data_IF_344206865717
#
_entry.id   IF_344206865717
#
_cell.length_a   1.000
_cell.length_b   1.000
_cell.length_c   1.000
_cell.angle_alpha   90.00
_cell.angle_beta   90.00
_cell.angle_gamma   90.00
#
_symmetry.space_group_name_H-M   'P 1'
#
loop_
_entity.id
_entity.type
_entity.pdbx_description
1 polymer ?
#
# COMPACT_ATOMS: atom_id res chain seq x y z
N UNK A 1 -26.07 18.13 -23.83
CA UNK A 1 -26.83 17.55 -23.01
C UNK A 1 -28.60 18.68 -22.58
N UNK A 2 -28.67 19.78 -23.50
CA UNK A 2 -29.76 19.77 -23.57
C UNK A 2 -30.76 19.03 -24.89
N UNK A 3 -30.49 17.98 -25.43
CA UNK A 3 -31.06 16.76 -26.05
C UNK A 3 -31.88 15.80 -25.00
N UNK A 4 -30.63 16.01 -24.01
CA UNK A 4 -31.62 14.84 -23.11
C UNK A 4 -32.65 14.87 -22.36
N UNK A 5 -32.93 16.34 -22.00
CA UNK A 5 -34.30 16.28 -21.03
C UNK A 5 -35.13 17.00 -22.23
N UNK A 6 -35.17 16.82 -23.08
CA UNK A 6 -35.97 17.24 -24.74
C UNK A 6 -36.86 16.37 -25.34
N UNK A 7 -36.67 15.32 -25.00
CA UNK A 7 -37.29 14.47 -25.31
C UNK A 7 -38.61 13.41 -24.49
N UNK A 8 -38.98 13.55 -23.79
CA UNK A 8 -39.47 12.83 -22.64
C UNK A 8 -40.20 14.36 -21.46
N UNK A 9 -41.40 14.29 -21.26
CA UNK A 9 -41.91 15.15 -20.27
C UNK A 9 -40.79 14.66 -19.22
N UNK A 10 -40.61 15.26 -18.21
CA UNK A 10 -39.85 14.44 -17.32
C UNK A 10 -41.25 13.94 -15.97
N UNK A 11 -42.14 14.42 -16.23
CA UNK A 11 -43.34 13.91 -15.06
C UNK A 11 -44.09 12.16 -15.97
N UNK A 12 -43.54 12.00 -17.22
CA UNK A 12 -44.09 11.58 -18.37
C UNK A 12 -43.08 10.30 -17.77
N UNK A 13 -41.74 10.26 -17.38
CA UNK A 13 -40.74 9.51 -16.75
C UNK A 13 -40.92 8.63 -15.81
N UNK A 14 -40.42 6.95 -15.89
CA UNK A 14 -40.44 6.57 -14.75
C UNK A 14 -39.76 7.25 -13.49
N UNK A 15 -39.64 7.06 -12.52
CA UNK A 15 -38.80 7.62 -11.54
C UNK A 15 -37.96 7.61 -11.46
N UNK A 16 -37.55 6.38 -11.07
CA UNK A 16 -36.29 5.73 -10.91
C UNK A 16 -35.50 6.07 -11.91
N UNK A 17 -35.95 5.73 -13.28
CA UNK A 17 -34.93 6.08 -14.63
C UNK A 17 -34.72 7.78 -14.60
N UNK A 18 -35.36 8.46 -14.19
CA UNK A 18 -35.49 10.06 -14.17
C UNK A 18 -34.18 10.45 -13.20
N UNK A 19 -34.42 9.66 -11.80
CA UNK A 19 -32.97 9.99 -11.05
C UNK A 19 -32.21 9.23 -11.32
N UNK A 20 -32.06 7.96 -12.04
CA UNK A 20 -30.58 7.82 -12.06
C UNK A 20 -29.90 8.28 -13.43
N UNK A 21 -30.55 8.92 -14.18
CA UNK A 21 -30.18 9.72 -15.45
C UNK A 21 -30.04 11.11 -15.12
N UNK A 22 -30.50 11.68 -13.98
CA UNK A 22 -29.77 12.82 -13.02
C UNK A 22 -28.76 12.59 -12.50
N UNK A 23 -28.37 11.90 -11.48
CA UNK A 23 -27.13 11.38 -11.09
C UNK A 23 -25.86 10.94 -12.28
N UNK A 24 -26.37 10.19 -13.22
CA UNK A 24 -25.57 10.17 -14.16
C UNK A 24 -24.75 11.26 -15.10
N UNK A 25 -26.13 12.15 -15.24
CA UNK A 25 -25.86 13.42 -15.96
C UNK A 25 -24.71 14.10 -15.10
N UNK A 26 -25.54 14.38 -13.86
CA UNK A 26 -24.80 15.32 -12.96
C UNK A 26 -23.34 15.12 -12.48
N UNK A 27 -23.28 13.81 -12.24
CA UNK A 27 -21.73 13.37 -12.33
C UNK A 27 -20.90 13.25 -13.72
N UNK A 28 -21.48 13.52 -14.75
CA UNK A 28 -20.64 13.50 -15.95
C UNK A 28 -20.71 14.97 -16.18
N UNK A 29 -21.17 15.85 -16.17
CA UNK A 29 -20.77 17.16 -15.67
C UNK A 29 -19.84 17.72 -14.75
N UNK A 30 -19.60 17.35 -13.57
CA UNK A 30 -19.02 17.38 -12.22
C UNK A 30 -17.97 16.80 -12.83
N UNK A 31 -17.56 16.05 -13.61
CA UNK A 31 -16.37 15.60 -14.22
C UNK A 31 -15.72 16.04 -14.88
N UNK A 32 -16.43 16.85 -15.43
CA UNK A 32 -16.15 17.55 -17.18
C UNK A 32 -15.64 19.12 -16.45
N UNK A 33 -16.08 19.56 -15.08
CA UNK A 33 -16.11 20.61 -14.74
C UNK A 33 -17.15 21.55 -15.16
N UNK A 34 -17.88 21.00 -16.17
CA UNK A 34 -19.03 21.88 -16.89
C UNK A 34 -20.25 22.93 -15.73
N UNK A 35 -20.10 23.73 -15.17
CA UNK A 35 -20.79 23.55 -13.88
C UNK A 35 -21.50 24.71 -14.85
N UNK A 36 -21.61 25.00 -16.01
CA UNK A 36 -23.07 25.55 -16.73
C UNK A 36 -24.03 24.38 -16.87
N UNK A 37 -23.28 23.17 -17.73
CA UNK A 37 -24.77 22.45 -17.40
C UNK A 37 -25.08 21.84 -15.86
N UNK A 38 -23.98 21.57 -14.89
CA UNK A 38 -24.51 20.92 -14.02
C UNK A 38 -25.60 22.08 -13.12
N UNK A 39 -25.54 23.60 -12.98
CA UNK A 39 -26.11 24.56 -12.50
C UNK A 39 -27.72 24.35 -13.16
N UNK A 40 -28.03 24.49 -14.67
CA UNK A 40 -29.15 23.79 -14.76
C UNK A 40 -29.35 22.53 -14.71
N UNK A 41 -29.02 21.32 -14.68
CA UNK A 41 -29.58 20.01 -13.93
C UNK A 41 -29.95 20.24 -12.44
N UNK A 42 -29.11 20.84 -11.93
CA UNK A 42 -29.69 21.19 -10.28
C UNK A 42 -30.36 21.97 -9.79
N UNK A 43 -30.81 23.30 -10.67
CA UNK A 43 -31.65 23.94 -10.23
C UNK A 43 -33.02 23.70 -11.06
N UNK A 44 -32.69 23.46 -12.21
CA UNK A 44 -33.83 23.47 -13.08
C UNK A 44 -35.09 22.25 -13.00
N UNK A 45 -34.04 20.97 -13.10
CA UNK A 45 -34.29 19.85 -13.40
C UNK A 45 -34.91 18.62 -11.91
N UNK A 46 -33.89 18.74 -11.28
CA UNK A 46 -34.31 17.77 -9.91
C UNK A 46 -33.24 18.70 -9.02
N UNK A 47 -34.12 19.43 -8.39
CA UNK A 47 -33.95 20.51 -7.35
C UNK A 47 -33.56 20.10 -5.74
N UNK A 48 -34.25 18.82 -5.92
CA UNK A 48 -34.42 18.26 -4.22
C UNK A 48 -33.37 16.90 -3.74
N UNK A 49 -32.97 16.54 -5.14
CA UNK A 49 -32.28 15.42 -5.54
C UNK A 49 -30.81 15.44 -4.64
N UNK A 50 -30.04 14.15 -4.26
CA UNK A 50 -28.98 14.21 -3.63
C UNK A 50 -28.01 14.16 -4.64
N UNK A 51 -26.51 14.97 -4.61
CA UNK A 51 -25.31 15.13 -5.18
C UNK A 51 -24.49 14.59 -5.27
N UNK A 52 -24.13 13.45 -4.22
CA UNK A 52 -22.71 12.56 -3.45
C UNK A 52 -22.14 12.09 -4.65
N UNK A 53 -22.31 11.83 -5.84
CA UNK A 53 -21.73 11.07 -6.98
C UNK A 53 -21.31 12.20 -8.10
N UNK A 54 -21.99 13.84 -8.21
CA UNK A 54 -21.63 14.75 -8.52
C UNK A 54 -20.12 15.43 -7.72
N UNK A 55 -20.31 15.52 -6.38
CA UNK A 55 -19.59 15.77 -5.33
C UNK A 55 -17.84 15.19 -5.48
N UNK A 56 -18.40 13.68 -5.53
CA UNK A 56 -17.58 12.72 -5.70
C UNK A 56 -16.43 12.87 -6.79
N UNK A 57 -17.24 12.91 -8.18
CA UNK A 57 -16.77 13.16 -9.35
C UNK A 57 -15.76 14.17 -9.32
N UNK A 58 -16.21 15.82 -9.04
CA UNK A 58 -16.23 17.09 -9.23
C UNK A 58 -14.57 16.59 -8.58
N UNK A 59 -14.15 16.44 -7.58
CA UNK A 59 -13.26 16.23 -6.28
C UNK A 59 -12.35 15.40 -6.66
N UNK A 60 -12.58 13.74 -7.58
CA UNK A 60 -11.90 12.81 -8.32
C UNK A 60 -11.32 13.17 -9.46
N UNK A 61 -11.65 14.65 -10.01
CA UNK A 61 -11.31 15.39 -11.31
C UNK A 61 -10.37 16.51 -11.07
N UNK A 62 -10.43 17.56 -9.60
CA UNK A 62 -10.11 18.36 -9.69
C UNK A 62 -10.68 19.84 -9.83
N UNK A 63 -12.13 19.46 -9.59
CA UNK A 63 -13.11 21.04 -10.14
C UNK A 63 -13.15 21.57 -9.11
N UNK A 64 -12.43 22.50 -8.61
CA UNK A 64 -12.61 23.33 -7.47
C UNK A 64 -13.97 24.13 -7.27
N UNK A 65 -13.99 24.87 -8.62
CA UNK A 65 -15.58 25.74 -8.52
C UNK A 65 -16.66 24.99 -8.87
N UNK A 66 -16.31 23.31 -8.64
CA UNK A 66 -17.99 22.61 -8.95
C UNK A 66 -17.96 22.57 -7.59
N UNK A 67 -17.07 22.25 -6.82
CA UNK A 67 -17.12 21.82 -5.28
C UNK A 67 -17.31 22.90 -4.82
N UNK A 68 -16.60 24.31 -4.80
CA UNK A 68 -17.25 25.64 -3.98
C UNK A 68 -18.82 26.16 -4.07
N UNK A 69 -19.30 25.70 -5.48
CA UNK A 69 -20.65 26.26 -6.17
C UNK A 69 -21.52 25.02 -5.03
N UNK A 70 -21.36 23.60 -5.27
CA UNK A 70 -22.29 22.69 -4.31
C UNK A 70 -22.09 22.88 -3.20
N UNK A 71 -20.90 23.06 -3.08
CA UNK A 71 -20.65 23.27 -0.79
C UNK A 71 -21.60 24.73 -0.07
N UNK A 72 -21.32 25.51 -1.35
CA UNK A 72 -21.89 27.14 -0.79
C UNK A 72 -23.52 26.72 -0.82
N UNK A 73 -24.16 26.47 -1.84
CA UNK A 73 -25.47 26.59 -2.04
C UNK A 73 -26.35 24.97 -1.86
N UNK A 74 -25.78 23.57 -1.76
CA UNK A 74 -26.41 22.61 -1.46
C UNK A 74 -25.74 21.65 -0.72
N UNK A 75 -24.89 21.93 -0.21
CA UNK A 75 -23.66 21.20 0.86
C UNK A 75 -24.74 19.79 1.36
N UNK A 76 -26.08 20.18 1.96
CA UNK A 76 -27.01 19.31 2.67
C UNK A 76 -27.53 18.31 1.83
N UNK A 77 -27.47 18.80 0.01
CA UNK A 77 -27.86 17.56 -0.92
C UNK A 77 -26.57 16.80 -1.40
N UNK A 78 -25.44 16.61 -0.41
CA UNK A 78 -24.11 15.33 -0.74
C UNK A 78 -23.71 15.40 0.49
N UNK A 79 -23.55 14.03 0.81
CA UNK A 79 -22.42 13.04 1.76
C UNK A 79 -21.49 13.48 1.62
N UNK A 80 -20.51 14.43 2.52
CA UNK A 80 -19.51 14.85 2.72
C UNK A 80 -18.56 14.04 3.64
N UNK A 81 -17.58 14.00 3.69
CA UNK A 81 -16.21 13.46 4.81
C UNK A 81 -15.83 11.80 3.78
N UNK A 82 -15.60 11.78 3.01
CA UNK A 82 -15.32 10.55 2.80
C UNK A 82 -14.98 10.32 1.05
N UNK A 83 -15.84 9.51 0.13
CA UNK A 83 -15.65 9.57 -1.52
C UNK A 83 -15.26 10.63 -2.15
N UNK A 84 -15.77 11.35 -1.55
CA UNK A 84 -14.81 12.95 -2.63
C UNK A 84 -13.29 13.54 -1.91
N UNK A 85 -12.85 12.86 -0.99
CA UNK A 85 -11.59 13.36 -0.42
C UNK A 85 -10.69 11.90 -0.85
N UNK A 86 -10.86 10.47 -0.84
CA UNK A 86 -10.52 9.61 -1.57
C UNK A 86 -10.30 10.11 -2.58
N UNK A 87 -11.06 10.36 -3.37
CA UNK A 87 -10.88 10.46 -4.87
C UNK A 87 -10.16 11.22 -5.15
N UNK A 88 -9.78 12.54 -4.82
CA UNK A 88 -9.17 13.51 -4.63
C UNK A 88 -7.45 13.42 -4.41
N UNK A 89 -7.36 12.69 -2.96
CA UNK A 89 -6.19 11.89 -3.09
C UNK A 89 -5.57 10.97 -4.24
N UNK A 90 -6.33 9.78 -4.09
CA UNK A 90 -6.21 8.75 -5.56
C UNK A 90 -5.69 9.67 -6.68
N UNK A 91 -6.17 10.53 -7.02
CA UNK A 91 -5.74 11.48 -8.26
C UNK A 91 -5.12 12.07 -7.99
N UNK A 92 -4.44 12.58 -7.06
CA UNK A 92 -3.11 13.52 -6.44
C UNK A 92 -3.58 15.41 -6.83
N UNK A 93 -5.53 15.61 -6.16
CA UNK A 93 -5.60 16.54 -6.21
C UNK A 93 -5.64 17.57 -5.24
N UNK A 94 -4.25 17.91 -5.45
CA UNK A 94 -3.70 18.35 -3.63
C UNK A 94 -4.67 19.88 -2.95
N UNK A 95 -4.94 20.94 -4.39
CA UNK A 95 -5.78 22.14 -3.68
C UNK A 95 -7.52 21.44 -3.37
N UNK A 96 -7.68 20.60 -4.26
CA UNK A 96 -8.98 20.08 -3.24
C UNK A 96 -8.79 18.85 -2.09
N UNK A 97 -7.75 18.30 -1.90
CA UNK A 97 -7.68 17.59 -0.44
C UNK A 97 -7.68 18.96 0.38
N UNK A 98 -6.73 20.15 0.11
CA UNK A 98 -6.69 21.18 1.66
C UNK A 98 -7.82 21.54 1.60
N UNK A 99 -8.48 22.11 0.83
CA UNK A 99 -10.14 22.76 0.77
C UNK A 99 -11.11 21.69 1.43
N UNK A 100 -11.00 20.02 0.91
CA UNK A 100 -12.01 19.47 1.65
C UNK A 100 -11.64 19.19 3.29
N UNK A 101 -9.99 19.22 3.78
CA UNK A 101 -9.75 19.19 5.05
C UNK A 101 -10.48 20.22 5.89
N UNK A 102 -10.33 21.35 5.18
CA UNK A 102 -10.97 22.69 6.21
C UNK A 102 -12.31 22.67 5.93
N UNK A 103 -13.21 22.41 4.85
CA UNK A 103 -14.49 22.70 4.85
C UNK A 103 -15.54 21.28 5.01
N UNK A 104 -14.95 19.95 4.91
CA UNK A 104 -15.47 18.91 4.94
C UNK A 104 -14.56 17.99 5.06
N UNK A 105 -13.91 18.08 6.22
CA UNK A 105 -13.59 17.38 7.94
C UNK A 105 -14.15 15.50 6.99
N UNK A 106 -13.43 14.48 7.36
CA UNK A 106 -13.81 13.25 7.24
C UNK A 106 -14.20 12.49 8.59
N UNK A 107 -15.55 12.08 8.08
CA UNK A 107 -16.37 11.31 9.31
C UNK A 107 -15.55 10.11 9.87
N UNK A 108 -15.63 10.10 11.29
CA UNK A 108 -14.50 8.91 12.37
C UNK A 108 -14.70 7.97 11.76
N UNK A 109 -16.05 7.33 11.09
CA UNK A 109 -16.52 6.43 10.29
C UNK A 109 -15.60 6.04 9.21
N UNK A 110 -15.13 6.90 8.37
CA UNK A 110 -14.56 6.78 7.46
C UNK A 110 -13.00 7.26 7.34
N UNK A 111 -12.72 7.70 8.58
CA UNK A 111 -11.27 8.29 8.44
C UNK A 111 -10.03 7.26 7.90
N UNK A 112 -10.46 5.63 8.42
CA UNK A 112 -9.37 4.51 7.96
C UNK A 112 -9.00 4.44 6.17
N UNK A 113 -10.70 4.72 5.71
CA UNK A 113 -10.64 4.87 4.12
C UNK A 113 -9.92 5.73 3.40
N UNK A 114 -10.03 7.17 4.35
CA UNK A 114 -9.22 8.05 3.56
C UNK A 114 -7.52 7.80 4.21
N UNK A 115 -7.32 7.24 5.72
CA UNK A 115 -5.97 7.05 5.82
C UNK A 115 -5.04 6.14 4.58
N UNK A 116 -6.00 4.97 4.17
CA UNK A 116 -5.43 4.19 3.27
C UNK A 116 -5.18 4.78 2.07
N UNK A 117 -6.29 5.62 1.29
CA UNK A 117 -6.20 6.50 0.26
C UNK A 117 -5.02 7.63 -0.08
N UNK A 118 -4.85 8.38 1.42
CA UNK A 118 -3.97 9.34 1.59
C UNK A 118 -2.34 7.99 1.37
N UNK A 119 -2.42 6.86 2.42
CA UNK A 119 -1.26 6.19 1.79
C UNK A 119 -0.85 5.77 0.66
N UNK A 120 -1.75 5.21 0.57
CA UNK A 120 -1.93 4.87 -1.12
C UNK A 120 -1.54 5.84 -2.36
N UNK A 121 -1.55 6.80 -1.91
CA UNK A 121 -1.20 8.15 -2.61
C UNK A 121 -0.09 8.99 -2.19
N UNK A 122 0.57 8.34 -1.47
CA UNK A 122 2.03 8.91 -1.14
C UNK A 122 1.77 10.66 -0.35
N UNK A 123 0.41 10.68 0.08
CA UNK A 123 0.03 12.06 1.14
C UNK A 123 0.55 12.34 2.02
N UNK A 124 1.86 12.13 2.65
CA UNK A 124 2.16 11.65 4.00
C UNK A 124 1.60 13.20 4.75
N UNK A 125 1.47 14.06 4.64
CA UNK A 125 1.03 15.20 5.41
C UNK A 125 -0.34 14.73 5.86
N UNK A 126 -1.66 14.16 4.93
CA UNK A 126 -2.91 13.75 5.33
C UNK A 126 -2.22 12.51 6.58
N UNK A 127 -1.68 11.75 6.00
CA UNK A 127 -1.67 10.80 6.83
C UNK A 127 -1.32 11.33 8.48
N UNK A 128 -0.33 11.52 8.29
CA UNK A 128 0.64 12.77 9.64
C UNK A 128 -0.76 13.19 10.46
N UNK A 129 -1.68 13.80 9.55
CA UNK A 129 -2.40 14.77 10.35
C UNK A 129 -3.65 13.40 10.89
N UNK A 130 -4.03 12.40 9.93
CA UNK A 130 -5.15 11.56 10.71
C UNK A 130 -4.45 10.88 11.72
N UNK A 131 -3.14 10.16 11.40
CA UNK A 131 -2.53 9.91 12.59
C UNK A 131 -2.22 10.21 14.23
N UNK A 132 -2.04 11.77 14.02
CA UNK A 132 -1.45 12.50 15.05
C UNK A 132 -2.74 13.51 15.97
N UNK A 133 -3.72 13.43 15.12
CA UNK A 133 -4.93 14.47 15.53
C UNK A 133 -6.26 13.42 15.94
N UNK A 134 -6.52 12.19 15.21
CA UNK A 134 -7.71 11.55 15.33
C UNK A 134 -7.31 10.16 15.50
N UNK A 135 -5.51 9.75 16.03
CA UNK A 135 -5.38 8.29 16.14
C UNK A 135 -5.42 7.36 15.56
N UNK A 136 -5.63 7.60 14.05
CA UNK A 136 -6.41 6.35 12.97
C UNK A 136 -4.82 5.03 13.00
N UNK A 137 -5.77 3.62 12.80
CA UNK A 137 -4.70 2.71 12.48
C UNK A 137 -4.06 3.08 11.33
N UNK A 138 -3.06 2.96 11.44
CA UNK A 138 -1.75 2.64 9.78
C UNK A 138 -1.78 1.30 9.64
N UNK A 139 -2.36 0.16 10.07
CA UNK A 139 -1.83 -1.00 9.96
C UNK A 139 -2.76 -1.47 8.47
N UNK A 140 -3.48 -0.78 7.75
CA UNK A 140 -3.98 -1.33 6.17
C UNK A 140 -3.48 -0.25 5.48
N UNK A 141 -2.96 0.53 6.27
CA UNK A 141 -2.35 1.93 5.61
C UNK A 141 -0.76 1.66 4.86
N UNK A 142 -0.28 0.63 5.59
CA UNK A 142 1.26 0.48 5.10
C UNK A 142 0.91 -0.90 3.73
N UNK A 143 0.28 -1.55 3.71
CA UNK A 143 0.00 -2.38 2.65
C UNK A 143 -0.63 -1.43 1.44
N UNK A 144 -1.39 -0.79 1.35
CA UNK A 144 -1.47 0.16 0.34
C UNK A 144 -0.58 0.87 -0.06
N UNK A 145 0.29 2.13 0.93
CA UNK A 145 1.88 2.78 0.79
C UNK A 145 2.95 1.54 -0.37
N UNK A 146 2.80 0.28 0.01
CA UNK A 146 3.69 -0.39 -0.02
C UNK A 146 3.36 -0.81 -1.75
N UNK A 147 2.05 -0.98 -1.70
CA UNK A 147 1.43 -1.76 -2.75
C UNK A 147 1.27 -0.80 -4.00
N UNK A 148 1.20 0.90 -3.79
CA UNK A 148 1.79 1.92 -4.58
C UNK A 148 3.47 2.35 -4.41
N UNK A 149 3.83 2.12 -4.04
CA UNK A 149 5.31 2.18 -4.13
C UNK A 149 5.88 3.51 -3.39
N UNK A 150 4.90 3.97 -2.47
CA UNK A 150 4.80 5.21 -1.73
C UNK A 150 5.84 4.79 -0.30
N UNK A 151 7.30 4.66 -1.05
CA UNK A 151 8.46 4.26 0.23
C UNK A 151 8.26 5.12 1.42
N UNK A 152 8.70 6.65 0.95
CA UNK A 152 8.28 7.52 1.93
C UNK A 152 7.84 7.76 3.09
N UNK A 153 6.22 7.57 2.33
CA UNK A 153 5.07 7.16 3.29
C UNK A 153 5.25 5.67 4.43
N UNK A 154 5.31 4.72 3.67
CA UNK A 154 5.81 3.74 4.14
C UNK A 154 6.84 3.31 5.37
N UNK A 155 7.94 4.45 4.92
CA UNK A 155 8.81 4.45 5.84
C UNK A 155 8.54 5.08 7.43
N UNK A 156 7.96 6.04 7.12
CA UNK A 156 7.47 6.89 8.48
C UNK A 156 6.14 6.16 9.11
N UNK A 157 5.32 4.89 8.42
CA UNK A 157 4.30 4.81 9.04
C UNK A 157 4.91 3.27 9.67
N UNK A 158 6.41 3.20 9.15
CA UNK A 158 6.63 1.77 10.02
C UNK A 158 7.59 2.45 11.47
N UNK A 159 7.94 3.81 11.21
CA UNK A 159 8.72 4.61 12.19
C UNK A 159 7.91 4.62 13.02
N UNK A 160 6.73 5.28 12.70
CA UNK A 160 5.66 6.25 14.16
C UNK A 160 4.59 4.71 14.25
N UNK A 161 4.05 3.59 13.62
CA UNK A 161 3.19 2.54 13.81
C UNK A 161 3.42 1.48 14.53
N UNK A 162 2.73 1.65 16.06
CA UNK A 162 2.95 0.54 16.41
C UNK A 162 2.69 -0.79 15.80
N UNK A 163 3.01 -1.26 14.64
CA UNK A 163 2.55 -2.37 13.83
C UNK A 163 4.30 -3.84 14.41
N UNK A 164 3.45 -4.64 14.95
CA UNK A 164 3.51 -6.01 15.74
C UNK A 164 4.02 -6.56 14.18
N UNK A 165 5.34 -6.41 13.99
CA UNK A 165 5.99 -7.50 12.93
C UNK A 165 5.41 -7.40 11.77
N UNK A 166 5.46 -6.41 10.85
CA UNK A 166 4.82 -6.31 9.89
C UNK A 166 5.58 -7.18 8.40
N UNK A 167 5.38 -8.12 7.70
CA UNK A 167 5.75 -8.69 7.04
C UNK A 167 5.76 -7.92 5.55
N UNK A 168 7.38 -7.46 5.54
CA UNK A 168 7.67 -6.82 4.28
C UNK A 168 8.54 -8.06 3.06
N UNK A 169 7.81 -7.46 1.85
CA UNK A 169 8.63 -7.75 0.74
C UNK A 169 9.82 -6.79 0.45
N UNK A 170 11.05 -7.55 0.24
CA UNK A 170 12.28 -6.68 -0.04
C UNK A 170 12.10 -6.81 -1.71
N UNK A 171 11.95 -7.30 -2.01
CA UNK A 171 12.15 -7.37 -3.66
C UNK A 171 11.29 -6.07 -4.28
N UNK A 172 10.15 -6.29 -4.08
CA UNK A 172 9.52 -5.00 -4.24
C UNK A 172 10.57 -3.65 -4.36
N UNK A 173 10.80 -2.86 -3.53
CA UNK A 173 11.98 -1.89 -2.93
C UNK A 173 13.00 -2.14 -4.47
N UNK A 174 13.63 -2.85 -4.03
CA UNK A 174 14.98 -3.42 -4.38
C UNK A 174 14.78 -3.31 -5.70
N UNK A 175 13.86 -3.53 -6.56
CA UNK A 175 13.41 -3.54 -8.44
C UNK A 175 13.09 -1.92 -8.74
N UNK A 176 12.67 -1.26 -7.52
CA UNK A 176 12.56 0.39 -7.76
C UNK A 176 13.67 1.04 -7.45
N UNK A 177 14.59 0.37 -6.57
CA UNK A 177 16.01 1.35 -6.25
C UNK A 177 15.86 2.14 -5.41
N UNK A 178 14.49 1.84 -4.02
CA UNK A 178 14.53 2.47 -3.14
C UNK A 178 15.29 2.50 -2.15
N UNK A 179 16.80 3.19 -2.50
CA UNK A 179 17.84 2.50 -1.10
C UNK A 179 17.50 3.62 0.05
N UNK A 180 16.64 4.25 0.34
CA UNK A 180 16.73 4.98 1.10
C UNK A 180 16.06 4.03 2.25
N UNK A 181 14.73 3.62 2.31
CA UNK A 181 13.85 2.56 2.46
C UNK A 181 14.84 1.20 2.62
N UNK A 182 15.27 1.05 1.57
CA UNK A 182 15.79 -0.58 2.18
C UNK A 182 17.00 -0.25 3.06
N UNK A 183 17.98 0.92 3.14
CA UNK A 183 18.87 1.03 3.90
C UNK A 183 17.92 1.21 5.67
N UNK A 184 17.09 1.83 5.57
CA UNK A 184 15.78 1.66 6.80
C UNK A 184 15.49 0.37 7.07
N UNK A 185 14.83 -0.37 6.17
CA UNK A 185 14.69 -1.49 6.70
C UNK A 185 15.78 -2.64 7.27
N UNK A 186 16.54 -2.43 6.71
CA UNK A 186 17.78 -2.79 7.24
C UNK A 186 18.52 -2.51 8.66
N UNK A 187 18.51 -1.20 8.52
CA UNK A 187 19.42 -0.39 10.12
C UNK A 187 17.93 -0.73 10.98
N UNK A 188 16.60 -1.31 11.18
CA UNK A 188 15.49 -1.83 12.22
C UNK A 188 15.38 -3.28 12.20
N UNK A 189 16.48 -3.69 11.23
CA UNK A 189 15.68 -5.38 11.00
C UNK A 189 14.61 -5.32 11.29
N UNK A 190 13.76 -5.00 9.97
CA UNK A 190 12.25 -5.20 9.98
C UNK A 190 12.04 -5.84 8.71
N UNK A 191 11.64 -7.33 8.95
CA UNK A 191 11.27 -8.27 8.18
C UNK A 191 12.48 -9.32 7.70
N UNK A 192 13.58 -8.47 8.58
CA UNK A 192 14.43 -10.39 8.51
C UNK A 192 14.04 -10.81 10.35
N UNK A 193 13.06 -12.00 10.39
CA UNK A 193 13.13 -12.61 11.54
C UNK A 193 14.19 -13.08 11.41
N UNK A 194 15.58 -13.14 11.45
CA UNK A 194 16.58 -13.45 12.22
C UNK A 194 17.20 -12.79 13.21
N UNK A 195 16.51 -11.88 14.12
CA UNK A 195 16.38 -10.98 15.20
C UNK A 195 15.50 -12.10 16.22
N UNK A 196 14.64 -12.48 16.00
CA UNK A 196 14.09 -13.73 16.58
C UNK A 196 14.71 -14.64 17.22
N UNK A 197 15.41 -15.28 15.95
CA UNK A 197 16.45 -16.24 16.16
C UNK A 197 17.44 -16.24 16.66
N UNK A 198 18.17 -15.02 16.61
CA UNK A 198 18.98 -14.29 18.18
C UNK A 198 18.80 -14.97 19.23
N UNK A 199 17.68 -13.82 19.11
CA UNK A 199 17.13 -14.28 20.89
C UNK A 199 16.48 -15.37 20.88
N UNK A 200 16.13 -16.08 20.45
CA UNK A 200 15.61 -17.32 20.55
C UNK A 200 17.13 -18.70 21.35
N UNK A 201 18.00 -18.06 20.07
CA UNK A 201 19.06 -18.70 20.50
C UNK A 201 19.98 -18.51 21.67
N UNK A 202 19.53 -17.25 22.01
CA UNK A 202 20.66 -16.31 23.43
C UNK A 202 19.78 -17.36 24.82
N UNK A 203 18.37 -17.25 24.08
CA UNK A 203 17.02 -17.61 25.82
C UNK A 203 16.30 -18.84 25.96
N UNK A 204 17.34 -19.48 24.73
CA UNK A 204 16.61 -21.20 24.52
C UNK A 204 17.63 -22.07 24.39
N UNK A 205 17.11 -23.09 25.38
CA UNK A 205 18.29 -24.26 25.44
C UNK A 205 17.84 -25.79 24.44
N UNK A 206 17.36 -25.35 23.82
CA UNK A 206 16.29 -26.75 22.92
C UNK A 206 17.12 -26.69 21.89
N UNK A 207 17.74 -27.67 21.54
CA UNK A 207 18.82 -28.31 20.46
C UNK A 207 17.59 -28.71 19.36
N UNK A 208 17.85 -28.19 18.03
CA UNK A 208 17.83 -28.08 16.59
C UNK A 208 18.21 -28.94 15.67
N UNK A 209 17.77 -30.02 14.46
CA UNK A 209 18.05 -30.91 13.99
C UNK A 209 17.70 -30.89 12.74
N UNK A 210 18.08 -30.51 11.33
CA UNK A 210 17.41 -30.78 10.47
C UNK A 210 17.49 -32.09 9.73
N UNK A 211 16.78 -32.65 9.15
CA UNK A 211 16.78 -33.87 8.07
C UNK A 211 17.65 -33.26 6.76
N UNK A 212 19.09 -34.06 6.53
CA UNK A 212 19.28 -33.84 5.15
C UNK A 212 18.48 -34.29 3.50
N UNK A 213 16.73 -34.21 3.83
CA UNK A 213 16.17 -33.73 2.63
C UNK A 213 15.73 -32.28 3.17
N UNK A 214 15.94 -32.00 4.11
CA UNK A 214 15.18 -30.23 4.19
C UNK A 214 15.59 -29.45 2.96
N UNK A 215 14.63 -28.60 2.66
CA UNK A 215 14.40 -27.88 1.87
C UNK A 215 14.32 -26.62 2.49
N UNK A 216 15.73 -25.56 2.35
CA UNK A 216 15.46 -24.54 3.31
C UNK A 216 15.28 -23.16 1.79
N UNK A 217 13.76 -22.60 1.81
CA UNK A 217 13.59 -22.10 0.81
C UNK A 217 12.87 -20.67 1.31
N UNK A 218 13.04 -19.27 0.74
CA UNK A 218 12.22 -18.19 1.12
C UNK A 218 13.61 -17.65 2.31
N UNK A 219 14.52 -18.25 2.76
CA UNK A 219 15.33 -17.83 4.51
C UNK A 219 15.89 -16.09 3.85
N UNK A 220 15.94 -15.56 4.41
CA UNK A 220 16.67 -14.40 4.65
C UNK A 220 18.71 -14.71 4.73
N UNK A 221 19.39 -13.94 3.92
CA UNK A 221 20.55 -14.66 3.63
C UNK A 221 21.48 -14.77 4.84
N UNK A 222 21.37 -13.37 5.88
CA UNK A 222 21.94 -13.19 7.09
C UNK A 222 21.45 -14.60 8.17
N UNK A 223 20.04 -14.91 8.12
CA UNK A 223 19.91 -16.30 8.87
C UNK A 223 20.76 -17.73 8.31
N UNK A 224 20.70 -17.73 6.64
CA UNK A 224 21.11 -18.69 5.99
C UNK A 224 22.92 -18.83 6.17
N UNK A 225 23.44 -17.59 6.24
CA UNK A 225 25.13 -17.52 6.51
C UNK A 225 25.34 -18.11 7.82
N UNK A 226 24.14 -17.21 9.00
CA UNK A 226 24.47 -17.42 10.63
C UNK A 226 24.17 -19.06 10.43
N UNK A 227 23.05 -19.76 10.21
CA UNK A 227 22.84 -20.65 10.20
C UNK A 227 23.93 -22.29 9.75
N UNK A 228 24.81 -21.73 8.88
CA UNK A 228 25.84 -22.15 7.89
C UNK A 228 26.84 -22.46 8.86
N UNK A 229 27.31 -21.21 9.66
CA UNK A 229 28.52 -20.49 9.88
C UNK A 229 28.57 -21.42 11.67
N UNK A 230 27.20 -21.30 12.04
CA UNK A 230 26.89 -21.70 13.74
C UNK A 230 26.53 -23.52 13.97
N UNK A 231 26.53 -24.06 12.77
CA UNK A 231 25.39 -25.15 12.57
C UNK A 231 25.89 -25.80 11.42
N UNK A 232 26.64 -25.89 10.91
CA UNK A 232 26.99 -26.44 9.32
C UNK A 232 26.24 -28.22 9.98
N UNK A 233 26.35 -28.78 10.46
CA UNK A 233 26.70 -30.39 11.06
C UNK A 233 25.58 -30.64 11.24
N UNK A 234 24.58 -29.73 11.35
CA UNK A 234 23.22 -30.12 11.72
C UNK A 234 22.15 -29.77 10.24
N UNK A 235 22.62 -29.06 9.32
CA UNK A 235 22.28 -28.85 8.14
C UNK A 235 23.00 -29.74 7.11
N UNK A 236 23.86 -31.09 7.36
CA UNK A 236 24.44 -31.87 6.39
C UNK A 236 23.37 -32.15 5.45
N UNK A 237 23.44 -32.40 4.33
CA UNK A 237 22.45 -33.21 3.15
C UNK A 237 21.63 -31.81 2.79
N UNK A 238 20.92 -30.80 3.98
CA UNK A 238 19.97 -29.85 3.49
C UNK A 238 20.70 -29.51 1.94
N UNK A 239 19.31 -28.68 1.54
CA UNK A 239 19.15 -27.88 0.37
C UNK A 239 18.75 -26.56 0.55
N UNK A 240 19.59 -25.08 -0.13
CA UNK A 240 19.00 -23.89 -0.37
C UNK A 240 19.14 -23.41 -1.26
N UNK A 241 17.49 -23.15 -1.29
CA UNK A 241 17.09 -22.28 -2.28
C UNK A 241 17.87 -20.72 -2.59
N UNK A 242 18.39 -20.33 -3.34
CA UNK A 242 18.93 -18.93 -3.50
C UNK A 242 18.78 -18.31 -5.38
N UNK A 243 18.22 -17.45 -4.82
CA UNK A 243 17.38 -17.12 -6.28
C UNK A 243 18.68 -16.50 -7.06
N UNK A 244 18.85 -16.47 -8.51
CA UNK A 244 20.20 -16.33 -9.25
C UNK A 244 20.31 -15.28 -9.84
N UNK A 245 19.49 -14.03 -9.46
CA UNK A 245 19.45 -12.69 -9.23
C UNK A 245 20.56 -12.62 -7.77
N UNK A 246 21.02 -13.11 -7.01
CA UNK A 246 21.14 -13.15 -6.01
C UNK A 246 22.90 -13.52 -5.73
N UNK A 247 23.74 -12.78 -6.93
CA UNK A 247 25.28 -12.78 -6.97
C UNK A 247 26.08 -13.30 -5.78
N UNK A 248 25.52 -12.59 -5.08
CA UNK A 248 26.70 -12.24 -3.73
C UNK A 248 26.58 -13.07 -2.95
N UNK A 249 25.59 -13.72 -2.93
CA UNK A 249 25.08 -14.97 -1.90
C UNK A 249 25.87 -16.56 -2.63
N UNK A 250 25.23 -16.78 -3.79
CA UNK A 250 25.50 -17.75 -4.72
C UNK A 250 27.27 -17.79 -4.91
N UNK A 251 27.93 -16.41 -4.84
CA UNK A 251 29.75 -16.48 -4.90
C UNK A 251 29.71 -16.75 -3.29
N UNK A 252 29.16 -16.40 -2.29
CA UNK A 252 29.60 -16.91 -0.63
C UNK A 252 29.59 -18.40 -0.79
N UNK A 253 28.70 -19.09 -1.21
CA UNK A 253 28.05 -20.07 -1.07
C UNK A 253 29.13 -21.00 -1.65
N UNK A 254 29.55 -20.76 -3.05
CA UNK A 254 30.61 -21.53 -3.78
C UNK A 254 32.11 -21.10 -2.71
N UNK A 255 32.25 -19.95 -2.56
CA UNK A 255 33.74 -19.82 -1.47
C UNK A 255 33.83 -20.51 -0.47
N UNK A 256 32.58 -21.02 0.10
CA UNK A 256 32.41 -21.61 1.63
C UNK A 256 32.33 -23.05 0.99
N UNK A 257 32.28 -23.50 -0.48
CA UNK A 257 32.10 -25.05 -0.61
C UNK A 257 31.39 -25.61 -0.65
N UNK A 258 30.21 -25.05 -0.71
CA UNK A 258 28.26 -25.31 -0.65
C UNK A 258 28.58 -26.63 -2.09
N UNK A 259 28.16 -27.79 -2.29
CA UNK A 259 28.15 -28.08 -3.54
C UNK A 259 26.73 -27.62 -4.23
N UNK A 260 26.99 -27.60 -5.73
CA UNK A 260 26.10 -26.84 -6.49
C UNK A 260 24.76 -27.85 -7.08
N UNK A 261 23.58 -28.40 -6.74
CA UNK A 261 23.00 -29.40 -6.79
C UNK A 261 22.05 -29.73 -8.01
N UNK A 262 21.28 -28.01 -8.26
CA UNK A 262 20.42 -27.61 -9.43
C UNK A 262 20.83 -26.37 -9.33
N UNK A 263 20.30 -25.65 -10.82
CA UNK A 263 20.39 -24.44 -11.57
C UNK A 263 19.40 -24.56 -12.84
N UNK A 264 18.14 -23.62 -11.97
CA UNK A 264 17.10 -23.42 -12.75
C UNK A 264 17.45 -21.74 -13.52
N UNK A 265 16.32 -21.53 -14.41
CA UNK A 265 16.55 -19.99 -14.69
C UNK A 265 16.52 -19.14 -14.17
N UNK A 266 15.49 -19.28 -12.35
CA UNK A 266 15.03 -18.32 -11.37
C UNK A 266 16.13 -18.68 -9.93
N UNK A 267 16.37 -19.92 -9.42
CA UNK A 267 17.01 -20.42 -9.25
C UNK A 267 17.95 -21.06 -9.17
N UNK A 268 19.62 -20.96 -8.27
CA UNK A 268 20.28 -21.79 -7.56
C UNK A 268 20.42 -22.71 -6.47
N UNK A 269 20.32 -24.12 -6.50
CA UNK A 269 19.84 -24.86 -5.54
C UNK A 269 21.59 -25.20 -4.08
N UNK A 270 22.07 -25.18 -3.74
CA UNK A 270 23.22 -25.49 -2.95
C UNK A 270 23.11 -26.80 -1.68
N UNK A 271 23.69 -27.62 -1.70
CA UNK A 271 23.72 -28.61 -0.71
C UNK A 271 24.72 -28.24 0.30
N UNK A 272 24.85 -28.42 1.48
CA UNK A 272 25.37 -28.22 2.89
C UNK A 272 26.28 -29.94 2.82
N UNK A 273 27.38 -29.78 2.69
CA UNK A 273 28.07 -31.00 3.12
C UNK A 273 29.81 -30.79 3.85
N UNK A 274 28.89 -31.28 5.45
CA UNK A 274 29.68 -30.25 6.52
C UNK A 274 31.23 -30.70 6.36
N UNK A 275 31.58 -31.91 6.13
CA UNK A 275 32.83 -32.34 5.82
C UNK A 275 33.89 -31.55 4.98
N UNK A 276 33.02 -30.72 3.86
CA UNK A 276 34.13 -30.40 3.08
C UNK A 276 33.88 -28.11 3.34
N UNK A 277 32.64 -28.46 3.77
CA UNK A 277 32.61 -26.29 3.94
C UNK A 277 33.67 -25.86 4.57
N UNK A 278 34.11 -24.56 3.81
CA UNK A 278 35.29 -23.55 3.75
C UNK A 278 34.54 -22.97 4.99
N UNK A 279 34.56 -22.43 5.95
CA UNK A 279 33.84 -21.57 7.29
C UNK A 279 35.24 -20.83 7.50
N UNK A 280 35.36 -19.26 7.07
CA UNK A 280 36.27 -18.28 7.72
C UNK A 280 35.79 -18.73 9.24
N UNK A 281 36.73 -19.47 10.17
CA UNK A 281 36.84 -18.99 12.07
C UNK A 281 36.65 -17.37 11.94
N UNK A 282 35.53 -16.28 11.97
CA UNK A 282 35.64 -15.65 12.74
C UNK A 282 35.94 -15.83 14.55
N UNK A 283 37.35 -14.63 14.74
CA UNK A 283 37.67 -15.01 16.27
C UNK A 283 36.80 -15.00 17.29
#
# INVERSE_FOLDING_TARGET
MQYVAAREDPDEMDPFYRRWLFNKTTEMAAARGDLKSLRWLVESYLPDEFLTKAVAAAAANGHMSVLEWLFERHHDRGYWGNTEMCGALTNGHVKVVEWLRTHAAPRAECMTEVMDAAAGAGFLDIVTWLYDEHKVSVRSALANAMSNRQWETSQWILEHGELLMPWINWDQPAKDGALSFLKFLYAHSIGTHFDVVLFLHANRLEDFSFLGTTFVRHSCIELAQWLLCHYADKLDGCEFEVPTSNWRFNEWCAKVNLHRAREYDASTWWVCESAVLQLEEQP
#
